data_IF_596833805060
#
_entry.id   IF_596833805060
#
_cell.length_a   1.000
_cell.length_b   1.000
_cell.length_c   1.000
_cell.angle_alpha   90.00
_cell.angle_beta   90.00
_cell.angle_gamma   90.00
#
_symmetry.space_group_name_H-M   'P 1'
#
loop_
_entity.id
_entity.type
_entity.pdbx_description
1 polymer ?
#
# COMPACT_ATOMS: atom_id res chain seq x y z
N UNK A 1 17.91 7.07 -5.39
CA UNK A 1 17.59 6.35 -7.17
C UNK A 1 16.01 5.60 -7.32
N UNK A 2 15.56 5.36 -6.12
CA UNK A 2 14.39 5.07 -6.45
C UNK A 2 12.73 6.19 -5.85
N UNK A 3 13.46 7.47 -5.91
CA UNK A 3 12.36 8.72 -6.22
C UNK A 3 12.60 8.81 -7.74
N UNK A 4 13.73 8.60 -8.26
CA UNK A 4 13.42 9.18 -9.77
C UNK A 4 12.34 7.94 -10.70
N UNK A 5 12.96 6.74 -9.97
CA UNK A 5 12.18 5.40 -10.79
C UNK A 5 10.78 5.60 -10.20
N UNK A 6 10.20 5.80 -9.55
CA UNK A 6 8.96 6.21 -9.02
C UNK A 6 8.27 7.02 -9.98
N UNK A 7 8.57 8.71 -9.91
CA UNK A 7 8.10 9.56 -11.02
C UNK A 7 8.52 9.04 -12.38
N UNK A 8 9.30 8.42 -12.71
CA UNK A 8 9.35 8.01 -13.98
C UNK A 8 8.36 6.94 -14.74
N UNK A 9 7.65 6.07 -13.21
CA UNK A 9 6.52 4.71 -13.23
C UNK A 9 5.26 5.79 -13.56
N UNK A 10 4.55 6.88 -12.21
CA UNK A 10 4.26 7.54 -12.77
C UNK A 10 3.78 8.42 -13.65
N UNK A 11 4.85 9.26 -14.62
CA UNK A 11 4.88 9.87 -15.56
C UNK A 11 4.31 8.93 -16.58
N UNK A 12 5.27 7.73 -16.96
CA UNK A 12 4.93 7.10 -17.83
C UNK A 12 3.47 5.74 -17.85
N UNK A 13 3.01 5.46 -16.20
CA UNK A 13 2.35 4.90 -15.82
C UNK A 13 0.73 5.35 -16.84
N UNK A 14 0.62 7.02 -16.30
CA UNK A 14 -0.51 7.44 -16.86
C UNK A 14 -0.57 7.11 -18.34
N UNK A 15 -0.05 8.00 -19.09
CA UNK A 15 -0.23 7.89 -20.39
C UNK A 15 -0.12 6.32 -21.31
N UNK A 16 0.21 5.47 -20.73
CA UNK A 16 0.32 3.81 -21.05
C UNK A 16 -1.08 3.25 -20.34
N UNK A 17 -1.39 3.37 -19.61
CA UNK A 17 -3.18 3.16 -19.26
C UNK A 17 -4.02 3.70 -20.20
N UNK A 18 -3.88 5.25 -20.69
CA UNK A 18 -4.58 5.71 -21.34
C UNK A 18 -4.83 4.86 -22.77
N UNK A 19 -3.24 4.89 -23.38
CA UNK A 19 -3.18 3.62 -24.27
C UNK A 19 -4.30 2.52 -24.25
N UNK A 20 -3.38 1.80 -23.12
CA UNK A 20 -3.99 0.33 -23.26
C UNK A 20 -5.49 0.58 -23.10
N UNK A 21 -5.75 1.49 -22.66
CA UNK A 21 -7.71 1.42 -22.51
C UNK A 21 -8.21 1.97 -23.58
N UNK A 22 -7.83 2.06 -24.92
CA UNK A 22 -8.20 2.06 -26.32
C UNK A 22 -8.14 0.87 -26.84
N UNK A 23 -7.69 -0.05 -26.52
CA UNK A 23 -7.17 -1.95 -26.92
C UNK A 23 -7.66 -2.79 -26.09
N UNK A 24 -8.65 -3.26 -27.36
CA UNK A 24 -9.56 -4.81 -26.63
C UNK A 24 -9.02 -5.54 -26.37
N UNK A 25 -7.88 -6.15 -26.07
CA UNK A 25 -7.23 -7.31 -26.24
C UNK A 25 -6.68 -7.41 -24.92
N UNK A 26 -6.08 -8.98 -24.49
CA UNK A 26 -6.12 -10.12 -23.71
C UNK A 26 -4.78 -8.94 -22.58
N UNK A 27 -4.01 -8.79 -23.70
CA UNK A 27 -2.46 -8.18 -23.29
C UNK A 27 -2.44 -6.73 -22.78
N UNK A 28 -3.40 -6.15 -23.30
CA UNK A 28 -3.81 -4.12 -23.35
C UNK A 28 -4.57 -4.42 -21.95
N UNK A 29 -5.48 -5.01 -21.32
CA UNK A 29 -6.02 -5.16 -20.50
C UNK A 29 -5.26 -5.99 -19.13
N UNK A 30 -4.45 -6.60 -19.61
CA UNK A 30 -2.96 -7.11 -18.41
C UNK A 30 -2.10 -6.29 -18.10
N UNK A 31 -1.66 -5.46 -19.13
CA UNK A 31 -0.81 -4.28 -19.06
C UNK A 31 -1.74 -3.48 -17.90
N UNK A 32 -3.16 -2.74 -18.44
CA UNK A 32 -3.34 -1.93 -17.64
C UNK A 32 -3.42 -2.21 -16.27
N UNK A 33 -4.25 -3.34 -16.00
CA UNK A 33 -4.45 -3.68 -14.49
C UNK A 33 -3.25 -3.55 -13.84
N UNK A 34 -1.77 -4.34 -14.20
CA UNK A 34 -0.99 -3.89 -13.93
C UNK A 34 -0.17 -3.17 -13.38
N UNK A 35 -0.47 -1.85 -14.58
CA UNK A 35 -0.05 -0.82 -14.37
C UNK A 35 -1.06 0.08 -13.27
N UNK A 36 -2.40 -0.06 -13.13
CA UNK A 36 -3.24 0.38 -11.82
C UNK A 36 -3.04 -0.09 -11.10
N UNK A 37 -2.56 -1.49 -10.58
CA UNK A 37 -2.38 -1.96 -9.49
C UNK A 37 -0.94 -1.69 -8.28
N UNK A 38 0.07 -1.40 -9.80
CA UNK A 38 1.35 -0.78 -9.20
C UNK A 38 1.20 0.55 -8.68
N UNK A 39 0.45 1.24 -8.98
CA UNK A 39 0.12 3.14 -9.21
C UNK A 39 0.11 3.08 -7.42
N UNK A 40 -0.81 2.58 -6.45
CA UNK A 40 -0.96 2.96 -5.15
C UNK A 40 1.14 3.23 -4.80
N UNK A 41 1.06 1.51 -5.12
CA UNK A 41 2.45 1.10 -4.06
C UNK A 41 3.47 2.29 -4.65
N UNK A 42 3.84 2.91 -6.33
CA UNK A 42 4.53 3.77 -6.66
C UNK A 42 4.17 5.18 -5.60
N UNK A 43 2.87 5.67 -5.62
CA UNK A 43 2.61 6.74 -4.50
C UNK A 43 3.72 6.58 -2.93
N UNK A 44 3.23 5.42 -2.89
CA UNK A 44 3.70 4.81 -0.90
C UNK A 44 5.19 5.58 -1.37
N UNK A 45 6.20 4.84 -2.37
CA UNK A 45 7.87 4.78 -2.71
C UNK A 45 7.86 6.17 -2.60
N UNK A 46 7.07 6.98 -3.72
CA UNK A 46 7.46 8.59 -3.54
C UNK A 46 7.74 9.28 -2.38
N UNK A 47 6.33 8.89 -1.58
CA UNK A 47 6.13 9.67 -0.60
C UNK A 47 7.50 9.24 0.68
N UNK A 48 7.73 7.43 0.90
CA UNK A 48 8.70 7.18 1.41
C UNK A 48 10.22 8.00 1.25
N UNK A 49 9.87 8.02 -0.39
CA UNK A 49 11.79 8.17 -0.73
C UNK A 49 12.40 9.27 -0.48
N UNK A 50 11.85 10.32 0.50
CA UNK A 50 12.09 11.28 1.15
C UNK A 50 13.09 11.04 2.28
N UNK A 51 12.40 9.79 2.93
CA UNK A 51 12.95 9.28 4.74
C UNK A 51 14.14 8.05 4.25
N UNK A 52 13.53 7.41 2.74
CA UNK A 52 14.60 6.41 2.83
C UNK A 52 13.60 5.20 2.94
N UNK A 53 13.87 4.33 2.01
CA UNK A 53 12.36 3.18 2.12
C UNK A 53 12.77 1.86 3.61
N UNK A 54 14.09 1.92 3.90
CA UNK A 54 13.90 1.28 5.55
C UNK A 54 13.77 -0.18 5.34
N UNK A 55 12.88 -0.04 6.56
CA UNK A 55 12.47 -1.63 7.20
C UNK A 55 11.06 -2.14 5.91
N UNK A 56 10.27 -0.67 5.28
CA UNK A 56 9.08 -0.46 5.16
C UNK A 56 9.32 -1.18 3.14
N UNK A 57 10.19 -1.57 3.20
CA UNK A 57 10.50 -2.38 1.75
C UNK A 57 9.57 -4.10 1.63
N UNK A 58 10.07 -4.64 2.62
CA UNK A 58 9.50 -5.61 2.89
C UNK A 58 7.61 -5.69 2.47
N UNK A 59 6.75 -4.53 3.29
CA UNK A 59 5.50 -4.79 3.67
C UNK A 59 5.48 -3.66 2.22
N UNK A 60 5.99 -2.85 1.41
CA UNK A 60 5.87 -2.44 0.51
C UNK A 60 5.90 -3.68 -0.85
N UNK A 61 6.81 -4.47 -0.62
CA UNK A 61 6.52 -5.37 -1.67
C UNK A 61 5.84 -6.12 -1.71
N UNK A 62 5.43 -6.74 -0.26
CA UNK A 62 4.27 -7.52 -0.18
C UNK A 62 3.01 -7.05 -1.25
N UNK A 63 2.90 -5.55 -0.74
CA UNK A 63 1.52 -5.04 -0.62
C UNK A 63 1.40 -4.99 -2.25
N UNK A 64 2.67 -4.69 -3.14
CA UNK A 64 2.60 -5.17 -4.70
C UNK A 64 1.98 -6.16 -5.07
N UNK A 65 2.38 -7.30 -4.32
CA UNK A 65 2.32 -8.73 -4.80
C UNK A 65 0.81 -8.90 -4.63
N UNK A 66 0.20 -8.41 -3.78
CA UNK A 66 -1.13 -8.54 -3.26
C UNK A 66 -2.08 -7.82 -4.04
N UNK A 67 -1.62 -6.92 -4.89
CA UNK A 67 -2.85 -6.10 -5.44
C UNK A 67 -2.81 -6.54 -6.92
N UNK A 68 -1.05 -6.96 -7.80
CA UNK A 68 -0.63 -7.53 -8.88
C UNK A 68 -1.48 -9.12 -8.96
N UNK A 69 -1.64 -9.59 -7.86
CA UNK A 69 -1.80 -11.32 -8.25
C UNK A 69 -3.69 -10.88 -7.63
N UNK A 70 -4.02 -10.15 -6.91
CA UNK A 70 -5.48 -9.97 -7.15
C UNK A 70 -6.51 -9.30 -8.28
N UNK A 71 -5.56 -8.45 -9.06
CA UNK A 71 -5.88 -7.32 -10.38
C UNK A 71 -5.75 -8.78 -11.75
N UNK A 72 -4.85 -9.32 -11.67
CA UNK A 72 -4.82 -10.87 -12.51
C UNK A 72 -5.36 -11.35 -11.77
N UNK A 73 -6.08 -11.89 -11.09
CA UNK A 73 -7.11 -12.93 -10.86
C UNK A 73 -8.61 -12.56 -10.92
N UNK A 74 -8.80 -10.64 -10.70
CA UNK A 74 -10.16 -10.59 -11.49
C UNK A 74 -10.30 -10.52 -12.72
N UNK A 75 -9.08 -10.44 -13.09
CA UNK A 75 -8.99 -10.06 -15.12
C UNK A 75 -9.92 -11.95 -15.09
N UNK A 76 -8.69 -12.46 -14.66
CA UNK A 76 -8.88 -14.25 -15.39
C UNK A 76 -10.45 -14.93 -14.77
N UNK A 77 -10.73 -14.09 -13.85
CA UNK A 77 -12.42 -14.62 -13.18
C UNK A 77 -12.97 -13.56 -13.85
N UNK A 78 -12.95 -12.74 -14.58
CA UNK A 78 -14.05 -11.74 -15.08
C UNK A 78 -15.33 -12.53 -15.52
N UNK A 79 -16.46 -12.40 -15.17
CA UNK A 79 -17.47 -13.32 -15.69
C UNK A 79 -18.28 -14.11 -15.22
N UNK A 80 -17.23 -14.53 -13.92
CA UNK A 80 -17.61 -15.79 -12.99
C UNK A 80 -17.87 -15.45 -11.88
N UNK A 81 -17.98 -14.12 -11.40
CA UNK A 81 -18.01 -13.55 -10.37
C UNK A 81 -19.16 -14.41 -9.10
N UNK A 82 -20.09 -14.34 -9.67
CA UNK A 82 -21.51 -15.02 -9.01
C UNK A 82 -21.45 -16.72 -9.13
N UNK A 83 -20.61 -17.47 -9.86
CA UNK A 83 -20.24 -18.41 -10.23
C UNK A 83 -19.37 -19.65 -10.12
N UNK A 84 -19.67 -20.33 -8.83
CA UNK A 84 -18.51 -21.69 -8.81
C UNK A 84 -18.57 -21.81 -7.26
N UNK A 85 -17.68 -22.49 -6.38
CA UNK A 85 -17.86 -23.29 -4.91
C UNK A 85 -18.38 -21.86 -4.07
N UNK A 86 -18.95 -22.30 -3.31
CA UNK A 86 -19.28 -21.21 -2.19
C UNK A 86 -17.82 -21.33 -1.19
N UNK A 87 -17.72 -20.19 -0.89
CA UNK A 87 -15.93 -20.13 0.03
C UNK A 87 -16.42 -18.73 0.97
N UNK A 88 -16.53 -19.17 2.08
CA UNK A 88 -16.48 -17.17 3.45
C UNK A 88 -17.81 -16.88 2.91
N UNK A 89 -18.93 -17.19 2.67
CA UNK A 89 -20.51 -16.97 2.26
C UNK A 89 -20.51 -16.35 0.89
N UNK A 90 -19.71 -16.01 0.35
CA UNK A 90 -19.40 -16.27 -1.49
C UNK A 90 -18.90 -16.81 -2.36
N UNK A 91 -19.20 -16.47 -3.22
CA UNK A 91 -18.50 -17.47 -4.23
C UNK A 91 -17.32 -17.26 -4.34
N UNK A 92 -16.23 -18.82 -5.07
CA UNK A 92 -14.50 -18.17 -4.53
C UNK A 92 -13.92 -16.60 -5.38
N UNK A 93 -14.73 -16.74 -6.37
CA UNK A 93 -14.24 -15.01 -7.15
C UNK A 93 -14.42 -14.52 -6.27
N UNK A 94 -15.69 -13.79 -5.37
CA UNK A 94 -16.23 -12.67 -4.99
C UNK A 94 -15.48 -12.86 -3.78
N UNK A 95 -15.06 -14.09 -3.32
CA UNK A 95 -14.33 -14.08 -1.91
C UNK A 95 -12.64 -13.52 -2.00
N UNK A 96 -12.17 -14.05 -3.36
CA UNK A 96 -11.01 -13.42 -3.16
C UNK A 96 -10.73 -11.69 -3.64
N UNK A 97 -11.74 -11.57 -4.09
CA UNK A 97 -11.76 -10.11 -4.28
C UNK A 97 -11.74 -9.17 -3.03
N UNK A 98 -13.00 -9.73 -1.95
CA UNK A 98 -12.90 -9.36 -0.78
C UNK A 98 -12.36 -9.51 0.01
N UNK A 99 -12.00 -10.37 0.34
CA UNK A 99 -10.80 -10.71 1.69
C UNK A 99 -9.08 -10.93 0.77
N UNK A 100 -8.87 -10.57 -0.48
CA UNK A 100 -7.59 -10.89 -0.91
C UNK A 100 -6.96 -9.31 -1.34
N UNK A 101 -8.11 -8.81 -2.08
CA UNK A 101 -7.94 -7.21 -2.34
C UNK A 101 -8.79 -6.28 -1.12
N UNK A 102 -9.70 -6.03 -0.50
CA UNK A 102 -9.99 -5.33 0.46
C UNK A 102 -9.34 -5.40 1.60
N UNK A 103 -9.55 -6.57 2.34
CA UNK A 103 -8.58 -7.31 3.39
C UNK A 103 -7.49 -7.34 3.73
N UNK A 104 -6.68 -8.12 2.63
CA UNK A 104 -5.91 -8.30 2.28
C UNK A 104 -4.18 -7.34 2.83
N UNK A 105 -4.44 -6.27 2.21
CA UNK A 105 -3.70 -4.47 2.28
C UNK A 105 -4.10 -4.20 3.53
N UNK A 106 -4.95 -4.22 4.13
CA UNK A 106 -5.63 -3.87 5.14
C UNK A 106 -4.88 -3.93 6.39
N UNK A 107 -4.41 -5.71 6.17
CA UNK A 107 -4.31 -6.30 7.60
C UNK A 107 -2.28 -6.27 7.39
N UNK A 108 -1.82 -6.16 6.28
CA UNK A 108 -0.73 -6.02 5.61
C UNK A 108 -0.22 -4.72 6.27
N UNK A 109 -1.16 -3.49 6.14
CA UNK A 109 -0.63 -2.17 6.76
C UNK A 109 -0.92 -2.15 7.83
N UNK A 110 -1.77 -2.83 8.35
CA UNK A 110 -2.03 -2.54 10.26
C UNK A 110 -0.55 -3.43 11.07
N UNK A 111 -0.39 -4.69 10.14
CA UNK A 111 0.71 -5.60 10.47
C UNK A 111 2.04 -4.68 10.35
N UNK A 112 2.23 -4.17 8.96
CA UNK A 112 3.30 -3.73 8.71
C UNK A 112 3.48 -2.08 9.84
N UNK A 113 2.21 -1.30 10.18
CA UNK A 113 1.70 -0.22 11.16
C UNK A 113 2.75 -0.95 12.73
N UNK A 114 2.37 -2.23 13.15
CA UNK A 114 2.70 -2.44 14.46
C UNK A 114 4.15 -3.16 14.25
N UNK A 115 4.92 -3.88 13.37
CA UNK A 115 5.81 -4.16 13.54
C UNK A 115 7.27 -2.79 13.38
N UNK A 116 6.55 -2.11 12.54
CA UNK A 116 7.19 -0.34 12.43
C UNK A 116 7.15 0.22 13.57
N UNK A 117 5.91 0.30 14.45
CA UNK A 117 5.61 0.88 15.40
C UNK A 117 6.56 0.76 16.74
N UNK A 118 7.52 -0.38 17.19
CA UNK A 118 8.20 -0.09 18.31
C UNK A 118 9.82 0.76 17.76
N UNK A 119 9.59 0.78 16.31
CA UNK A 119 10.95 1.52 16.07
C UNK A 119 10.71 3.10 16.16
N UNK A 120 9.84 3.32 16.63
CA UNK A 120 9.24 5.22 16.57
C UNK A 120 8.81 5.58 17.72
N UNK A 121 8.75 4.58 18.55
CA UNK A 121 8.03 5.35 19.98
C UNK A 121 9.52 5.99 20.47
N UNK A 122 8.88 7.39 20.96
CA UNK A 122 9.71 8.64 21.34
C UNK A 122 10.38 7.96 22.59
N UNK A 123 12.07 7.92 21.95
CA UNK A 123 12.76 7.02 23.11
C UNK A 123 12.46 7.82 24.62
N UNK A 124 12.35 7.09 25.67
CA UNK A 124 12.14 7.46 27.16
C UNK A 124 13.30 9.17 27.85
N UNK A 125 14.47 8.95 26.76
CA UNK A 125 14.63 10.26 26.67
C UNK A 125 14.83 11.83 26.65
N UNK A 126 13.62 11.44 24.99
CA UNK A 126 12.60 12.57 24.94
C UNK A 126 11.40 12.56 25.51
N UNK A 127 10.86 12.06 26.05
CA UNK A 127 9.87 11.47 27.49
C UNK A 127 10.13 12.56 28.21
N UNK A 128 11.33 12.42 28.70
CA UNK A 128 11.88 12.69 29.64
C UNK A 128 12.11 14.53 29.83
N UNK A 129 12.69 14.81 29.23
CA UNK A 129 12.64 15.96 28.12
C UNK A 129 11.60 16.70 28.13
N UNK A 130 10.61 16.41 27.75
CA UNK A 130 9.17 16.95 27.49
C UNK A 130 8.58 16.88 29.16
N UNK A 131 8.84 15.85 29.80
CA UNK A 131 8.65 15.79 31.24
C UNK A 131 9.52 17.05 31.70
N UNK A 132 10.46 17.30 31.71
CA UNK A 132 11.69 18.14 32.25
C UNK A 132 11.05 19.83 31.85
N UNK A 133 10.59 20.32 30.73
CA UNK A 133 10.10 21.97 30.34
C UNK A 133 8.71 21.77 30.91
N UNK A 134 7.84 20.70 30.72
CA UNK A 134 6.49 21.16 31.76
C UNK A 134 6.91 20.97 32.91
N UNK A 135 7.28 20.24 33.84
CA UNK A 135 7.77 20.68 35.00
C UNK A 135 8.59 22.37 35.61
N UNK A 136 9.30 22.54 34.78
CA UNK A 136 10.20 23.97 34.77
C UNK A 136 9.36 24.86 34.45
N UNK A 137 8.20 24.92 33.60
CA UNK A 137 7.33 26.12 32.98
C UNK A 137 6.15 26.21 34.03
N UNK A 138 5.80 25.33 35.43
CA UNK A 138 5.22 25.69 36.07
C UNK A 138 5.52 26.27 37.31
N UNK A 139 6.83 26.32 37.67
CA UNK A 139 7.85 27.03 39.07
C UNK A 139 7.47 28.36 38.62
N UNK A 140 7.80 28.88 37.22
CA UNK A 140 7.66 30.53 36.62
C UNK A 140 6.51 31.26 37.44
N UNK A 141 5.60 30.71 37.27
CA UNK A 141 4.17 31.55 37.00
C UNK A 141 3.39 31.62 38.08
N UNK A 142 4.34 31.51 39.66
CA UNK A 142 4.01 32.09 40.97
C UNK A 142 4.92 32.91 41.91
N UNK A 143 5.59 33.38 41.03
CA UNK A 143 6.02 35.12 41.66
C UNK A 143 5.43 36.33 41.19
#
# INVERSE_FOLDING_TARGET
MARRSALLFLGLASPAMLICSWSSGFIAELCFILLVMAFPAALITLAVARHGLGPLKVPLAGLIIILEVGGVTMLVLRGQVLEGPWFGAFPVAASIQIYGLWLGPLLLVALAYGLTFDRWELPEEDLRRFNARRSGSDGDNKE
#
